data_IF_008657942990
#
_entry.id   IF_008657942990
#
_cell.length_a   1.000
_cell.length_b   1.000
_cell.length_c   1.000
_cell.angle_alpha   90.00
_cell.angle_beta   90.00
_cell.angle_gamma   90.00
#
_symmetry.space_group_name_H-M   'P 1'
#
loop_
_entity.id
_entity.type
_entity.pdbx_description
1 polymer ?
#
# COMPACT_ATOMS: atom_id res chain seq x y z
N UNK A 1 24.43 7.34 -9.71
CA UNK A 1 23.72 6.68 -10.55
C UNK A 1 22.18 7.79 -10.54
N UNK A 2 21.85 8.03 -11.79
CA UNK A 2 20.44 9.04 -11.35
C UNK A 2 19.28 7.88 -10.89
N UNK A 3 18.41 8.29 -10.21
CA UNK A 3 17.42 7.72 -9.41
C UNK A 3 16.28 7.84 -11.15
N UNK A 4 15.77 6.05 -11.86
CA UNK A 4 14.85 6.43 -12.57
C UNK A 4 13.09 6.84 -12.15
N UNK A 5 12.48 7.23 -13.22
CA UNK A 5 11.66 7.91 -12.46
C UNK A 5 10.11 7.01 -11.95
N UNK A 6 10.58 5.69 -12.07
CA UNK A 6 9.65 4.69 -11.52
C UNK A 6 9.92 4.56 -10.02
N UNK A 7 11.07 4.51 -9.81
CA UNK A 7 11.55 4.41 -8.47
C UNK A 7 11.30 5.75 -7.53
N UNK A 8 11.37 7.27 -8.37
CA UNK A 8 10.88 7.88 -7.36
C UNK A 8 9.58 8.10 -7.01
N UNK A 9 8.56 8.23 -8.35
CA UNK A 9 7.01 7.65 -8.12
C UNK A 9 7.55 6.98 -6.40
N UNK A 10 7.56 5.45 -6.79
CA UNK A 10 7.58 5.04 -5.20
C UNK A 10 7.93 5.36 -4.85
N UNK A 11 9.02 5.74 -4.48
CA UNK A 11 9.62 6.55 -3.06
C UNK A 11 8.58 7.85 -2.70
N UNK A 12 7.72 8.31 -3.68
CA UNK A 12 6.82 9.51 -3.41
C UNK A 12 5.68 9.21 -2.41
N UNK A 13 4.80 7.45 -3.06
CA UNK A 13 4.18 7.04 -2.55
C UNK A 13 4.02 6.41 -1.44
N UNK A 14 5.54 5.96 -1.21
CA UNK A 14 6.09 5.60 -0.07
C UNK A 14 5.88 6.51 1.08
N UNK A 15 6.45 7.44 0.77
CA UNK A 15 6.40 9.08 1.69
C UNK A 15 5.13 9.24 2.10
N UNK A 16 3.82 9.76 1.03
CA UNK A 16 2.78 9.80 1.41
C UNK A 16 2.05 8.67 2.17
N UNK A 17 2.43 7.26 2.39
CA UNK A 17 1.86 6.40 2.69
C UNK A 17 2.59 6.65 4.12
N UNK A 18 3.43 6.73 4.69
CA UNK A 18 3.95 6.89 6.02
C UNK A 18 3.17 8.25 6.75
N UNK A 19 2.91 8.95 5.99
CA UNK A 19 2.64 10.20 6.29
C UNK A 19 0.75 10.19 6.66
N UNK A 20 0.06 9.35 5.77
CA UNK A 20 -1.63 8.91 6.17
C UNK A 20 -1.44 7.82 7.32
N UNK A 21 -0.27 6.97 7.27
CA UNK A 21 -0.67 6.05 8.39
C UNK A 21 0.29 5.72 8.88
N UNK A 22 1.11 7.17 9.21
CA UNK A 22 2.25 7.26 10.21
C UNK A 22 2.69 6.16 11.50
N UNK A 23 2.25 5.92 12.52
CA UNK A 23 2.32 4.65 13.43
C UNK A 23 2.14 3.81 12.95
N UNK A 24 0.81 3.27 12.03
CA UNK A 24 0.01 2.57 11.77
C UNK A 24 0.48 1.53 10.94
N UNK A 25 2.01 1.82 10.33
CA UNK A 25 2.65 1.06 9.58
C UNK A 25 4.50 1.01 9.94
N UNK A 26 5.11 0.00 9.44
CA UNK A 26 6.12 -0.06 9.73
C UNK A 26 7.20 0.60 8.57
N UNK A 27 8.55 0.03 8.09
CA UNK A 27 9.13 0.37 7.16
C UNK A 27 8.96 -0.07 6.26
N UNK A 28 8.27 0.63 4.85
CA UNK A 28 8.51 0.33 3.66
C UNK A 28 9.28 -0.34 2.70
N UNK A 29 8.97 -1.39 1.92
CA UNK A 29 10.00 -1.95 1.37
C UNK A 29 9.55 -1.94 -0.41
N UNK A 30 10.31 -1.39 -1.70
CA UNK A 30 10.23 -1.07 -2.59
C UNK A 30 10.84 -2.47 -3.43
N UNK A 31 9.99 -2.77 -4.28
CA UNK A 31 10.52 -4.29 -5.20
C UNK A 31 9.51 -4.42 -6.56
N UNK A 32 10.07 -5.49 -7.21
CA UNK A 32 9.30 -5.62 -8.47
C UNK A 32 9.34 -4.53 -9.12
N UNK A 33 10.22 -3.92 -9.42
CA UNK A 33 10.11 -2.43 -10.32
C UNK A 33 10.57 -2.88 -11.60
N UNK A 34 9.31 -2.69 -12.31
CA UNK A 34 9.81 -2.41 -14.27
C UNK A 34 9.62 -0.78 -14.33
N UNK A 35 10.73 -0.59 -14.67
CA UNK A 35 10.89 1.15 -15.36
C UNK A 35 10.91 1.30 -16.93
N UNK A 36 10.48 -0.10 -17.73
CA UNK A 36 9.90 0.45 -19.26
C UNK A 36 8.82 1.34 -19.10
N UNK A 37 9.23 2.22 -20.34
CA UNK A 37 8.55 3.19 -20.68
C UNK A 37 6.99 2.71 -21.05
N UNK A 38 6.74 1.20 -21.56
CA UNK A 38 5.72 0.55 -22.13
C UNK A 38 5.08 0.02 -20.96
N UNK A 39 5.99 -0.31 -19.38
CA UNK A 39 5.21 -1.34 -18.73
C UNK A 39 5.77 -0.63 -17.31
N UNK A 40 5.38 0.27 -16.57
CA UNK A 40 5.91 1.05 -15.25
C UNK A 40 5.17 0.16 -14.15
N UNK A 41 5.64 -0.39 -13.59
CA UNK A 41 4.92 -1.00 -12.29
C UNK A 41 6.28 -1.00 -11.37
N UNK A 42 5.60 -1.31 -10.33
CA UNK A 42 6.29 -1.66 -8.72
C UNK A 42 5.05 -1.91 -7.76
N UNK A 43 5.96 -2.97 -6.51
CA UNK A 43 5.16 -2.74 -5.32
C UNK A 43 5.81 -1.92 -3.97
N UNK A 44 4.59 -1.89 -3.02
CA UNK A 44 5.91 -1.87 -2.10
C UNK A 44 4.80 -2.69 -0.90
N UNK A 45 5.70 -3.10 -0.35
CA UNK A 45 5.41 -4.36 1.01
C UNK A 45 5.82 -3.49 2.04
N UNK A 46 4.47 -3.60 3.00
CA UNK A 46 4.82 -3.26 4.26
C UNK A 46 3.63 -3.81 5.24
N UNK A 47 3.90 -3.78 6.97
CA UNK A 47 2.93 -4.25 8.16
C UNK A 47 2.12 -3.48 8.15
N UNK A 48 1.03 -3.63 8.45
CA UNK A 48 0.00 -2.41 8.84
C UNK A 48 -0.55 -3.35 9.89
N UNK A 49 -0.64 -1.93 11.36
CA UNK A 49 -1.18 -2.67 12.39
C UNK A 49 -0.17 -3.51 12.95
N UNK A 50 1.13 -3.84 12.69
CA UNK A 50 1.53 -4.83 13.37
C UNK A 50 0.89 -6.69 13.69
N UNK A 51 -0.09 -6.57 12.13
CA UNK A 51 -1.23 -7.24 11.89
C UNK A 51 -1.16 -7.99 10.97
N UNK A 52 -1.09 -7.13 9.82
CA UNK A 52 -1.28 -7.86 8.65
C UNK A 52 0.09 -7.47 7.75
N UNK A 53 0.56 -8.50 6.54
CA UNK A 53 1.65 -7.99 5.97
C UNK A 53 0.85 -7.49 4.34
N UNK A 54 0.78 -6.18 4.11
CA UNK A 54 0.00 -5.59 2.93
C UNK A 54 1.04 -5.98 1.42
N UNK A 55 -0.02 -5.58 0.51
CA UNK A 55 1.11 -5.05 -0.73
C UNK A 55 0.61 -4.24 -1.43
N UNK A 56 1.18 -2.92 -1.64
CA UNK A 56 0.65 -2.03 -2.60
C UNK A 56 0.98 -2.76 -3.79
N UNK A 57 0.35 -2.14 -5.23
CA UNK A 57 1.01 -2.59 -6.13
C UNK A 57 0.51 -1.21 -7.13
N UNK A 58 1.47 -1.50 -8.10
CA UNK A 58 1.23 -0.10 -8.78
C UNK A 58 1.89 -0.60 -10.22
N UNK A 59 0.53 -0.94 -11.33
CA UNK A 59 1.30 -0.71 -12.84
C UNK A 59 0.31 -0.38 -13.72
N UNK A 60 1.43 0.22 -14.76
CA UNK A 60 0.81 1.02 -15.17
C UNK A 60 -0.70 2.39 -15.39
N UNK A 61 -0.28 2.92 -14.07
CA UNK A 61 -1.54 3.86 -13.38
C UNK A 61 -2.54 3.23 -12.60
N UNK A 62 -2.76 1.67 -12.76
CA UNK A 62 -3.40 1.21 -11.88
C UNK A 62 -3.02 0.72 -10.57
N UNK A 63 -3.79 0.94 -9.41
CA UNK A 63 -3.02 0.90 -7.78
C UNK A 63 -4.23 -0.07 -7.11
N UNK A 64 -3.50 -0.82 -6.46
CA UNK A 64 -4.35 -1.67 -5.59
C UNK A 64 -3.10 -1.96 -4.47
N UNK A 65 -4.45 -2.29 -3.37
CA UNK A 65 -3.97 -3.23 -1.97
C UNK A 65 -4.33 -4.63 -1.69
N UNK A 66 -3.47 -5.38 -1.24
CA UNK A 66 -3.69 -6.57 -0.68
C UNK A 66 -3.26 -6.75 0.33
N UNK A 67 -3.97 -8.08 1.54
CA UNK A 67 -3.36 -8.82 2.32
C UNK A 67 -2.93 -9.38 2.00
N UNK A 68 -0.93 -10.26 2.29
CA UNK A 68 -0.49 -11.24 1.48
C UNK A 68 -0.74 -12.37 2.88
N UNK A 69 -1.35 -13.60 2.84
CA UNK A 69 -1.78 -14.97 2.99
C UNK A 69 -0.84 -15.74 2.77
N UNK A 70 0.75 -15.59 2.36
CA UNK A 70 1.07 -17.13 2.29
C UNK A 70 0.90 -17.70 0.73
N UNK A 71 1.52 -19.07 0.48
CA UNK A 71 1.22 -19.32 -0.90
C UNK A 71 0.94 -18.64 -1.69
N UNK A 72 1.51 -17.20 -2.55
CA UNK A 72 1.01 -16.16 -3.37
C UNK A 72 -0.43 -15.81 -3.28
N UNK A 73 -1.03 -16.05 -2.05
CA UNK A 73 -2.77 -16.01 -1.99
C UNK A 73 -2.90 -14.51 -1.79
N UNK A 74 -3.73 -13.64 -2.25
CA UNK A 74 -3.99 -12.29 -1.27
C UNK A 74 -4.98 -11.98 -1.38
N UNK A 75 -5.60 -11.26 0.10
CA UNK A 75 -7.15 -10.78 0.29
C UNK A 75 -7.37 -9.46 -0.23
N UNK A 76 -7.56 -9.14 -1.32
CA UNK A 76 -7.85 -7.72 -1.59
C UNK A 76 -8.48 -6.46 -1.00
N UNK A 77 -8.29 -5.49 -1.08
CA UNK A 77 -8.62 -4.31 -0.12
C UNK A 77 -9.12 -3.75 -0.99
N UNK A 78 -8.75 -3.03 -1.88
CA UNK A 78 -9.26 -1.88 -2.87
C UNK A 78 -9.82 -2.63 -3.74
N UNK A 79 -11.21 -2.34 -3.68
CA UNK A 79 -12.27 -2.80 -4.53
C UNK A 79 -12.29 -2.28 -6.01
N UNK A 80 -12.46 -2.95 -7.32
CA UNK A 80 -13.05 -2.02 -8.54
C UNK A 80 -11.33 -1.53 -9.29
N UNK A 81 -11.60 -0.92 -10.52
CA UNK A 81 -10.43 -0.48 -10.79
C UNK A 81 -9.85 1.02 -10.72
N UNK A 82 -8.88 1.17 -9.51
CA UNK A 82 -8.51 2.53 -9.21
C UNK A 82 -7.02 2.93 -9.95
N UNK A 83 -7.50 4.11 -10.26
CA UNK A 83 -6.37 4.80 -11.13
C UNK A 83 -5.47 5.70 -10.33
N UNK A 84 -4.38 6.19 -10.19
CA UNK A 84 -3.43 7.11 -9.28
C UNK A 84 -3.59 8.31 -9.86
N UNK A 85 -3.58 8.65 -11.26
CA UNK A 85 -3.93 9.80 -11.87
C UNK A 85 -5.46 10.34 -11.48
N UNK A 86 -6.53 9.54 -11.44
CA UNK A 86 -8.06 10.04 -11.17
C UNK A 86 -8.27 9.72 -10.01
N UNK A 87 -7.18 9.43 -8.73
CA UNK A 87 -8.17 9.11 -7.57
C UNK A 87 -7.13 10.13 -6.53
N UNK A 88 -7.80 10.65 -5.40
CA UNK A 88 -7.16 11.44 -4.00
C UNK A 88 -6.39 9.85 -3.57
N UNK A 89 -5.27 10.17 -3.84
CA UNK A 89 -4.56 8.98 -3.19
C UNK A 89 -4.43 8.56 -1.39
N UNK A 90 -4.92 9.63 -0.78
CA UNK A 90 -5.72 9.95 0.49
C UNK A 90 -6.37 9.12 0.53
N UNK A 91 -7.49 9.37 -0.41
CA UNK A 91 -8.96 8.90 0.08
C UNK A 91 -8.76 7.52 -0.41
N UNK A 92 -8.33 7.04 -1.28
CA UNK A 92 -7.71 5.27 -1.32
C UNK A 92 -7.14 4.70 -0.32
N UNK A 93 -6.07 5.47 0.48
CA UNK A 93 -5.58 4.89 1.09
C UNK A 93 -6.38 4.69 2.64
N UNK A 94 -7.52 5.91 2.86
CA UNK A 94 -8.34 5.53 3.85
C UNK A 94 -9.55 4.64 3.80
N UNK A 95 -9.83 4.09 2.76
CA UNK A 95 -10.42 3.06 2.56
C UNK A 95 -10.01 2.04 2.90
N UNK A 96 -8.43 1.78 2.69
CA UNK A 96 -7.54 0.83 2.78
C UNK A 96 -7.06 0.53 4.38
N UNK A 97 -7.59 1.66 5.01
CA UNK A 97 -6.89 1.83 6.47
C UNK A 97 -8.52 1.17 7.02
N UNK A 98 -9.80 1.51 6.52
CA UNK A 98 -10.67 1.31 7.15
C UNK A 98 -11.31 -0.69 7.08
N UNK A 99 -10.73 -0.92 5.94
CA UNK A 99 -10.78 -2.29 5.86
C UNK A 99 -9.97 -2.80 6.31
N UNK A 100 -8.53 -2.34 6.85
CA UNK A 100 -7.87 -3.00 7.33
C UNK A 100 -8.34 -3.41 8.80
N UNK A 101 -8.59 -1.81 9.31
CA UNK A 101 -9.45 -1.94 11.05
C UNK A 101 -10.61 -2.95 10.87
N UNK A 102 -11.53 -3.09 9.81
CA UNK A 102 -12.81 -4.35 10.46
C UNK A 102 -11.89 -5.68 9.90
N UNK A 103 -11.11 -5.96 9.93
CA UNK A 103 -10.40 -7.20 9.84
C UNK A 103 -9.30 -7.49 11.34
N UNK A 104 -9.03 -6.20 11.90
CA UNK A 104 -8.48 -6.58 13.32
C UNK A 104 -8.70 -6.63 14.44
N UNK A 105 -9.16 -7.31 15.15
CA UNK A 105 -9.52 -7.54 16.53
C UNK A 105 -10.11 -5.95 17.48
N UNK A 106 -11.07 -5.04 17.66
CA UNK A 106 -10.86 -3.82 18.30
C UNK A 106 -10.19 -4.10 19.05
N UNK A 107 -10.07 -4.75 20.15
CA UNK A 107 -9.24 -4.90 21.25
C UNK A 107 -8.12 -4.78 21.41
N UNK A 108 -7.20 -5.24 19.97
CA UNK A 108 -6.21 -4.93 19.44
C UNK A 108 -5.78 -3.17 19.28
N UNK A 109 -6.59 -3.41 18.02
CA UNK A 109 -6.76 -1.75 17.88
C UNK A 109 -6.37 -0.37 19.18
N UNK A 110 -7.52 -0.80 20.08
CA UNK A 110 -7.11 -0.33 21.41
C UNK A 110 -6.22 -0.14 22.01
N UNK A 111 -5.59 -1.32 22.37
CA UNK A 111 -4.67 -1.87 23.30
C UNK A 111 -3.26 -0.76 22.31
N UNK A 112 -3.12 -0.37 21.28
CA UNK A 112 -1.95 0.01 20.61
C UNK A 112 -2.76 1.73 20.24
N UNK A 113 -3.76 2.18 20.60
CA UNK A 113 -4.42 3.37 20.13
C UNK A 113 -4.59 3.57 18.76
N UNK A 114 -4.62 2.98 18.45
CA UNK A 114 -5.30 3.12 16.65
C UNK A 114 -6.79 3.40 16.37
N UNK A 115 -7.71 2.98 17.35
CA UNK A 115 -9.12 3.24 17.18
C UNK A 115 -8.89 4.91 16.63
#
# INVERSE_FOLDING_TARGET
MQLNDTVKLAQEISKEMRTIFKDKIDATQIYDVNDDINHRAFKIKFIAYDYFVVIFNYEQDIIGCSIEQGNSTHILLSKGKNCYSDKNIYEFFRKVDNELKLRIPDKFLEAHGWM
#
